data_IF_677376522998
#
_entry.id   IF_677376522998
#
_cell.length_a   1.000
_cell.length_b   1.000
_cell.length_c   1.000
_cell.angle_alpha   90.00
_cell.angle_beta   90.00
_cell.angle_gamma   90.00
#
_symmetry.space_group_name_H-M   'P 1'
#
loop_
_entity.id
_entity.type
_entity.pdbx_description
1 polymer ?
#
# COMPACT_ATOMS: atom_id res chain seq x y z
N UNK A 1 -25.15 -18.88 6.10
CA UNK A 1 -24.21 -17.73 7.27
C UNK A 1 -23.39 -19.12 7.77
N UNK A 2 -22.17 -18.65 7.71
CA UNK A 2 -20.94 -19.37 8.27
C UNK A 2 -20.63 -18.79 9.59
N UNK A 3 -21.27 -19.32 10.61
CA UNK A 3 -20.66 -18.76 12.12
C UNK A 3 -19.10 -19.32 12.32
N UNK A 4 -18.31 -17.81 12.63
CA UNK A 4 -16.88 -18.05 12.29
C UNK A 4 -16.36 -18.39 13.51
N UNK A 5 -16.54 -19.99 14.52
CA UNK A 5 -15.96 -19.89 15.28
C UNK A 5 -14.32 -20.71 14.87
N UNK A 6 -13.73 -20.69 14.29
CA UNK A 6 -12.42 -20.85 13.64
C UNK A 6 -12.04 -19.82 12.96
N UNK A 7 -10.29 -19.13 13.31
CA UNK A 7 -10.00 -18.30 12.18
C UNK A 7 -9.31 -19.29 11.29
N UNK A 8 -10.06 -18.45 9.74
CA UNK A 8 -8.46 -19.74 9.07
C UNK A 8 -7.46 -18.44 8.54
N UNK A 9 -6.37 -18.65 8.15
CA UNK A 9 -5.14 -18.05 7.42
C UNK A 9 -5.65 -18.14 6.42
N UNK A 10 -6.24 -16.86 5.25
CA UNK A 10 -6.20 -17.06 4.30
C UNK A 10 -4.98 -16.11 3.15
N UNK A 11 -4.19 -15.35 4.01
CA UNK A 11 -3.26 -14.62 3.42
C UNK A 11 -2.25 -14.89 4.74
N UNK A 12 -0.47 -15.18 4.19
CA UNK A 12 0.61 -15.17 5.25
C UNK A 12 1.80 -14.59 4.41
N UNK A 13 2.93 -14.83 5.02
CA UNK A 13 4.00 -14.04 4.52
C UNK A 13 4.26 -12.71 4.51
N UNK A 14 3.66 -12.08 5.03
CA UNK A 14 3.03 -10.44 5.32
C UNK A 14 3.90 -9.70 6.54
N UNK A 15 4.70 -8.90 6.27
CA UNK A 15 5.12 -8.07 7.85
C UNK A 15 4.02 -6.75 7.94
N UNK A 16 2.79 -7.05 8.27
CA UNK A 16 1.73 -6.40 7.77
C UNK A 16 1.52 -5.02 9.17
N UNK A 17 2.29 -3.84 9.08
CA UNK A 17 1.74 -3.21 9.78
C UNK A 17 1.01 -1.72 9.66
N UNK A 18 -0.09 -1.98 8.44
CA UNK A 18 -1.03 -1.32 7.76
C UNK A 18 -2.09 -1.91 6.99
N UNK A 19 -3.52 -1.47 7.50
CA UNK A 19 -4.11 -1.82 6.40
C UNK A 19 -5.57 -1.20 6.46
N UNK A 20 -6.54 -1.29 5.00
CA UNK A 20 -7.79 -0.21 4.84
C UNK A 20 -8.26 -1.38 3.94
N UNK A 21 -9.68 -1.11 3.51
CA UNK A 21 -10.55 -1.56 3.19
C UNK A 21 -11.22 -0.74 1.83
N UNK A 22 -11.20 -0.83 0.71
CA UNK A 22 -12.35 -0.31 -0.32
C UNK A 22 -13.88 -0.28 0.02
N UNK A 23 -14.57 -0.10 -0.97
CA UNK A 23 -15.86 -0.01 -1.14
C UNK A 23 -16.57 -1.14 -1.74
N UNK A 24 -15.74 -2.28 -2.56
CA UNK A 24 -15.77 -3.40 -2.93
C UNK A 24 -15.26 -4.31 -1.94
N UNK A 25 -14.72 -3.79 -0.93
CA UNK A 25 -14.39 -5.20 0.05
C UNK A 25 -13.00 -5.72 -0.16
N UNK A 26 -12.07 -4.97 -0.90
CA UNK A 26 -11.20 -5.76 -1.17
C UNK A 26 -9.45 -5.29 0.22
N UNK A 27 -9.47 -6.01 0.56
CA UNK A 27 -8.05 -5.53 1.24
C UNK A 27 -7.04 -4.86 0.96
N UNK A 28 -6.50 -3.82 1.34
CA UNK A 28 -5.01 -3.13 0.75
C UNK A 28 -4.51 -3.66 2.41
N UNK A 29 -2.91 -3.91 2.17
CA UNK A 29 -1.94 -3.89 3.51
C UNK A 29 -0.97 -3.76 3.13
N UNK A 30 -0.15 -2.67 3.70
CA UNK A 30 1.02 -2.46 4.08
C UNK A 30 1.94 -3.63 4.34
N UNK A 31 3.27 -4.18 3.72
CA UNK A 31 4.14 -5.28 3.65
C UNK A 31 5.50 -4.27 4.05
N UNK A 32 6.26 -4.03 5.41
CA UNK A 32 7.05 -3.52 5.65
C UNK A 32 8.38 -3.90 5.19
N UNK A 33 8.42 -5.08 5.63
CA UNK A 33 9.88 -6.09 4.95
C UNK A 33 9.90 -5.82 3.48
N UNK A 34 9.12 -5.72 2.86
CA UNK A 34 8.88 -6.32 1.47
C UNK A 34 8.98 -4.72 0.62
N UNK A 35 8.69 -3.41 1.18
CA UNK A 35 8.52 -2.14 0.94
C UNK A 35 7.63 -2.08 -0.21
N UNK A 36 5.96 -2.21 0.26
CA UNK A 36 5.03 -2.30 -0.78
C UNK A 36 3.81 -2.59 -0.21
N UNK A 37 3.27 -2.42 -1.22
CA UNK A 37 1.25 -2.68 -0.69
C UNK A 37 0.40 -3.01 -1.69
N UNK A 38 0.30 -4.13 -0.93
CA UNK A 38 -0.67 -5.47 -1.55
C UNK A 38 -2.57 -5.01 -1.59
N UNK A 39 -2.58 -5.85 -2.40
CA UNK A 39 -4.44 -5.55 -2.50
C UNK A 39 -4.88 -7.04 -2.27
N UNK A 40 -5.68 -7.48 -2.11
CA UNK A 40 -6.56 -8.81 -2.04
C UNK A 40 -7.69 -8.74 -2.42
N UNK A 41 -8.36 -8.78 -2.95
CA UNK A 41 -9.75 -8.94 -3.16
C UNK A 41 -10.84 -10.01 -2.61
N UNK A 42 -11.67 -9.72 -2.64
CA UNK A 42 -12.48 -10.79 -1.85
C UNK A 42 -12.25 -12.06 -2.17
N UNK A 43 -11.93 -13.11 -1.46
CA UNK A 43 -11.49 -14.31 -1.61
C UNK A 43 -10.08 -14.89 -2.54
N UNK A 44 -9.54 -13.82 -2.71
CA UNK A 44 -8.10 -13.74 -3.62
C UNK A 44 -7.13 -13.88 -2.18
N UNK A 45 -6.45 -15.75 -2.27
CA UNK A 45 -5.23 -15.64 -1.43
C UNK A 45 -3.82 -15.11 -1.76
N UNK A 46 -3.98 -14.41 -3.16
CA UNK A 46 -2.65 -13.76 -3.66
C UNK A 46 -2.94 -12.65 -3.80
N UNK A 47 -2.34 -11.86 -3.39
CA UNK A 47 -2.41 -9.84 -3.15
C UNK A 47 -1.28 -9.44 -4.53
N UNK A 48 -2.26 -8.59 -5.17
CA UNK A 48 -1.49 -7.60 -6.25
C UNK A 48 -0.70 -6.56 -5.82
N UNK A 49 0.42 -6.65 -6.08
CA UNK A 49 1.33 -4.88 -5.98
C UNK A 49 0.79 -3.42 -6.12
N UNK A 50 0.22 -3.20 -5.30
CA UNK A 50 -0.43 -1.96 -5.86
C UNK A 50 0.44 -0.44 -5.89
N UNK A 51 1.16 -0.23 -4.38
CA UNK A 51 2.22 0.32 -4.87
C UNK A 51 4.05 0.18 -4.41
N UNK A 52 4.62 0.29 -4.44
CA UNK A 52 6.30 0.25 -4.38
C UNK A 52 6.40 -1.61 -5.15
N UNK A 53 7.12 -2.34 -4.21
CA UNK A 53 7.56 -4.06 -5.37
C UNK A 53 8.84 -3.90 -5.82
N UNK A 54 9.20 -2.77 -6.26
CA UNK A 54 10.43 -1.98 -6.57
C UNK A 54 11.67 -2.12 -5.82
N UNK A 55 11.49 -2.74 -5.06
CA UNK A 55 12.87 -3.10 -3.70
C UNK A 55 12.84 -1.71 -3.12
N UNK A 56 13.47 -1.77 -2.04
CA UNK A 56 13.55 -0.87 -1.29
C UNK A 56 14.44 0.64 -1.74
N UNK A 57 13.82 1.09 -1.59
CA UNK A 57 14.56 2.98 -1.84
C UNK A 57 13.46 4.45 -2.07
N UNK A 58 14.20 5.14 -2.71
CA UNK A 58 13.44 6.90 -2.92
C UNK A 58 12.75 7.02 -3.68
N UNK A 59 12.96 6.29 -4.84
CA UNK A 59 12.17 6.72 -6.19
C UNK A 59 10.97 6.85 -6.32
N UNK A 60 10.35 6.95 -7.17
CA UNK A 60 9.02 7.44 -7.40
C UNK A 60 7.91 5.67 -7.72
N UNK A 61 8.80 5.13 -7.75
CA UNK A 61 8.24 3.52 -8.04
C UNK A 61 8.80 2.80 -6.94
N UNK A 62 9.66 3.32 -5.91
CA UNK A 62 9.74 2.32 -4.84
C UNK A 62 9.37 2.97 -3.23
N UNK A 63 9.73 2.52 -2.43
CA UNK A 63 9.40 2.44 -1.27
C UNK A 63 9.69 2.31 0.02
N UNK A 64 10.22 2.61 0.94
CA UNK A 64 10.66 2.34 2.21
C UNK A 64 9.67 2.24 3.73
N UNK A 65 9.88 0.86 4.27
CA UNK A 65 9.28 0.29 4.89
C UNK A 65 7.86 1.17 5.40
N UNK A 66 7.15 1.08 4.14
CA UNK A 66 5.59 1.70 4.40
C UNK A 66 5.25 1.05 5.91
N UNK A 67 4.27 2.32 6.29
CA UNK A 67 3.43 1.88 8.06
C UNK A 67 2.51 2.05 7.40
N UNK A 68 1.35 3.00 6.54
CA UNK A 68 0.27 3.10 6.57
C UNK A 68 -0.35 3.18 5.33
N UNK A 69 -1.83 2.42 4.70
CA UNK A 69 -2.34 3.28 3.80
C UNK A 69 -3.89 3.45 3.78
N UNK A 70 -4.24 4.19 2.75
CA UNK A 70 -5.40 4.92 2.67
C UNK A 70 -5.88 4.64 1.08
N UNK A 71 -7.29 4.33 0.69
CA UNK A 71 -7.48 4.19 -0.66
C UNK A 71 -8.56 4.84 -0.48
N UNK A 72 -8.89 5.95 -1.67
CA UNK A 72 -10.00 6.88 -1.61
C UNK A 72 -11.09 6.22 -2.84
N UNK A 73 -12.31 6.78 -3.42
CA UNK A 73 -12.86 6.46 -3.94
C UNK A 73 -13.00 6.16 -5.66
N UNK A 74 -11.17 6.64 -6.13
CA UNK A 74 -11.42 6.63 -7.13
C UNK A 74 -9.74 5.17 -7.67
N UNK A 75 -10.16 4.45 -6.39
CA UNK A 75 -8.93 3.09 -5.89
C UNK A 75 -7.60 3.68 -6.15
N UNK A 76 -7.32 5.04 -5.93
CA UNK A 76 -6.02 5.78 -5.36
C UNK A 76 -5.59 5.45 -4.30
N UNK A 77 -4.21 4.77 -4.31
CA UNK A 77 -3.44 4.35 -2.94
C UNK A 77 -2.62 5.43 -2.85
N UNK A 78 -2.88 6.04 -0.70
CA UNK A 78 -2.23 6.82 -0.33
C UNK A 78 -1.06 6.40 0.58
N UNK A 79 -0.05 6.17 0.35
CA UNK A 79 1.10 5.61 1.58
C UNK A 79 1.87 6.61 1.91
N UNK A 80 2.13 5.98 3.82
CA UNK A 80 2.69 6.73 4.09
C UNK A 80 4.23 5.80 4.12
N UNK A 81 5.17 6.64 2.94
CA UNK A 81 6.11 5.90 3.23
C UNK A 81 7.26 6.46 4.08
N UNK A 82 7.59 5.94 5.30
CA UNK A 82 8.32 6.37 6.54
C UNK A 82 9.51 6.40 6.86
N UNK A 83 9.95 5.96 6.32
CA UNK A 83 11.80 5.90 6.20
C UNK A 83 12.16 7.42 5.26
N UNK A 84 11.12 7.52 4.04
CA UNK A 84 11.55 8.15 3.25
C UNK A 84 10.72 9.58 3.65
N UNK A 85 10.15 9.75 4.52
CA UNK A 85 9.73 11.00 5.49
C UNK A 85 8.32 11.68 4.50
N UNK A 86 7.72 10.77 3.61
CA UNK A 86 6.79 11.29 2.78
C UNK A 86 5.49 10.55 2.67
N UNK A 87 4.42 11.20 1.92
CA UNK A 87 3.51 10.32 1.44
C UNK A 87 3.53 10.61 0.02
N UNK A 88 2.76 9.58 -0.64
CA UNK A 88 3.51 8.96 -1.65
C UNK A 88 1.63 8.37 -2.11
N UNK A 89 1.31 8.75 -3.25
CA UNK A 89 -0.47 8.70 -4.04
C UNK A 89 0.47 7.79 -5.41
N UNK A 90 -0.46 6.51 -5.52
CA UNK A 90 -0.53 6.05 -6.87
C UNK A 90 -2.05 5.95 -6.91
N UNK A 91 -2.14 6.28 -8.50
CA UNK A 91 -3.13 6.26 -9.41
C UNK A 91 -3.49 4.96 -9.41
N UNK A 92 -4.92 4.16 -9.93
CA UNK A 92 -5.31 2.64 -10.23
C UNK A 92 -4.19 2.52 -11.38
N UNK A 93 -3.62 1.20 -11.41
CA UNK A 93 -2.49 0.69 -12.58
C UNK A 93 -1.21 1.79 -12.98
N UNK A 94 -1.49 2.66 -12.17
CA UNK A 94 -0.13 3.37 -12.10
C UNK A 94 1.50 2.74 -11.95
N UNK A 95 2.76 2.72 -12.79
CA UNK A 95 3.63 1.93 -12.35
C UNK A 95 4.71 2.95 -11.32
N UNK A 96 4.15 4.06 -11.42
CA UNK A 96 5.12 4.83 -9.96
C UNK A 96 4.33 5.97 -9.43
N UNK A 97 4.36 6.12 -8.41
CA UNK A 97 3.68 7.16 -7.83
C UNK A 97 3.98 8.99 -7.83
N UNK A 98 3.51 9.70 -6.95
CA UNK A 98 3.52 10.91 -7.08
C UNK A 98 3.92 11.60 -5.70
N UNK A 99 4.70 11.85 -5.08
CA UNK A 99 4.97 12.72 -3.80
C UNK A 99 3.38 13.43 -3.62
N UNK A 100 3.00 13.64 -2.28
CA UNK A 100 1.58 14.37 -2.27
C UNK A 100 1.70 15.04 -0.80
N UNK A 101 2.64 14.63 0.21
CA UNK A 101 3.20 15.47 1.32
C UNK A 101 4.53 15.46 1.49
N UNK A 102 5.41 15.94 2.38
CA UNK A 102 6.40 16.03 2.66
C UNK A 102 7.56 15.36 1.89
N UNK A 103 8.47 14.77 2.07
CA UNK A 103 9.97 14.59 1.47
C UNK A 103 11.18 15.86 1.81
N UNK A 104 12.07 14.98 1.67
CA UNK A 104 13.31 16.56 1.96
C UNK A 104 13.75 17.06 0.26
N UNK A 105 12.48 17.10 -0.70
CA UNK A 105 12.96 18.03 -1.82
C UNK A 105 11.50 18.27 -2.37
N UNK A 106 11.10 19.29 -2.05
CA UNK A 106 9.95 20.21 -2.33
C UNK A 106 10.81 21.42 -3.21
N UNK A 107 10.95 20.83 -4.40
CA UNK A 107 11.33 21.96 -5.50
C UNK A 107 9.86 22.21 -5.45
N UNK A 108 10.13 23.65 -4.97
CA UNK A 108 8.95 24.93 -5.19
C UNK A 108 9.01 25.12 -6.83
N UNK A 109 8.15 24.48 -7.86
CA UNK A 109 7.91 24.96 -8.58
C UNK A 109 6.89 26.36 -8.69
N UNK A 110 7.21 27.28 -8.82
CA UNK A 110 6.91 28.53 -9.25
C UNK A 110 5.67 28.10 -10.33
#
# INVERSE_FOLDING_TARGET
RRNGTSGETIISNIDCVGLTMDENGSLYVTDFGKHEVRRYRRGESQGTVVAGGNGNGNRLDQLSSPTYVFVDRDHSVYVSDWNNHRVMKWMEGAKQGMVVAGGWWSRRRK
#
